data_IF_711161182572
#
_entry.id   IF_711161182572
#
_cell.length_a   1.000
_cell.length_b   1.000
_cell.length_c   1.000
_cell.angle_alpha   90.00
_cell.angle_beta   90.00
_cell.angle_gamma   90.00
#
_symmetry.space_group_name_H-M   'P 1'
#
loop_
_entity.id
_entity.type
_entity.pdbx_description
1 polymer ?
#
# COMPACT_ATOMS: atom_id res chain seq x y z
N UNK A 1 -13.48 4.01 -2.89
CA UNK A 1 -13.20 3.56 -1.87
C UNK A 1 -12.46 5.62 -0.64
N UNK A 2 -12.73 6.01 -0.04
CA UNK A 2 -12.48 7.31 0.58
C UNK A 2 -11.81 7.24 1.26
N UNK A 3 -10.25 7.52 1.76
CA UNK A 3 -9.06 7.58 2.63
C UNK A 3 -9.25 8.76 3.11
N UNK A 4 -10.73 9.81 3.55
CA UNK A 4 -11.11 10.84 3.76
C UNK A 4 -10.38 10.59 5.59
N UNK A 5 -9.51 10.39 5.94
CA UNK A 5 -8.72 9.90 7.33
C UNK A 5 -8.27 10.91 7.53
N UNK A 6 -7.35 11.51 8.78
CA UNK A 6 -6.41 11.95 9.05
C UNK A 6 -5.14 11.38 8.60
N UNK A 7 -3.95 11.92 7.88
CA UNK A 7 -2.98 11.34 7.89
C UNK A 7 -2.26 10.42 9.02
N UNK A 8 -2.29 10.95 10.27
CA UNK A 8 -1.79 10.47 11.39
C UNK A 8 -2.66 9.01 12.08
N UNK A 9 -3.83 9.08 11.62
CA UNK A 9 -4.70 7.60 11.94
C UNK A 9 -4.20 6.77 10.98
N UNK A 10 -3.78 6.93 9.86
CA UNK A 10 -3.30 6.10 8.83
C UNK A 10 -1.58 5.81 9.32
N UNK A 11 -1.37 6.56 9.57
CA UNK A 11 0.00 6.65 9.57
C UNK A 11 0.31 5.26 11.09
N UNK A 12 -0.33 5.44 12.06
CA UNK A 12 -0.64 4.61 13.26
C UNK A 12 -0.72 3.25 13.25
N UNK A 13 -1.82 3.21 12.23
CA UNK A 13 -2.31 1.72 11.57
C UNK A 13 -1.73 1.20 10.42
N UNK A 14 -1.72 1.60 9.21
CA UNK A 14 -0.87 1.07 8.44
C UNK A 14 -0.11 1.38 7.88
N UNK A 15 0.79 2.20 8.24
CA UNK A 15 1.98 3.42 8.00
C UNK A 15 3.04 2.11 8.83
N UNK A 16 2.65 1.95 9.92
CA UNK A 16 3.60 0.93 10.92
C UNK A 16 3.97 0.31 9.90
N UNK A 17 3.64 -0.68 9.41
CA UNK A 17 3.47 -2.05 7.96
C UNK A 17 4.28 -1.61 7.34
N UNK A 18 3.26 -0.27 6.20
CA UNK A 18 3.99 0.21 5.11
C UNK A 18 5.35 0.94 5.03
N UNK A 19 5.72 1.21 6.31
CA UNK A 19 7.24 1.84 5.91
C UNK A 19 8.44 0.89 6.07
N UNK A 20 7.78 -0.71 6.81
CA UNK A 20 8.94 -1.41 6.50
C UNK A 20 9.29 -2.12 4.80
N UNK A 21 8.08 -1.77 4.06
CA UNK A 21 8.07 -2.53 2.71
C UNK A 21 8.89 -1.53 1.63
N UNK A 22 8.95 -0.38 1.99
CA UNK A 22 9.23 0.89 0.80
C UNK A 22 10.74 0.73 0.42
N UNK A 23 11.87 0.15 1.77
CA UNK A 23 13.31 -0.04 1.37
C UNK A 23 13.15 -1.27 0.28
N UNK A 24 12.54 -2.36 0.67
CA UNK A 24 12.48 -3.74 0.14
C UNK A 24 12.15 -3.58 -1.52
N UNK A 25 11.09 -2.23 -1.77
CA UNK A 25 10.26 -2.19 -3.40
C UNK A 25 11.63 -1.13 -4.32
N UNK A 26 12.19 -0.03 -3.35
CA UNK A 26 13.11 0.06 -3.76
C UNK A 26 14.25 -0.59 -4.35
N UNK A 27 14.47 -1.41 -3.86
CA UNK A 27 15.46 -2.40 -3.73
C UNK A 27 15.33 -3.42 -4.95
N UNK A 28 14.14 -3.92 -4.86
CA UNK A 28 13.21 -4.50 -6.04
C UNK A 28 13.25 -3.90 -7.04
N UNK A 29 13.59 -2.35 -7.34
CA UNK A 29 12.80 -1.51 -8.48
C UNK A 29 14.38 -1.36 -9.01
N UNK A 30 16.15 -1.43 -8.68
CA UNK A 30 17.38 -1.21 -8.65
C UNK A 30 17.33 0.26 -9.17
N UNK A 31 16.47 1.19 -8.66
CA UNK A 31 16.76 3.18 -8.84
C UNK A 31 18.27 3.08 -9.07
N UNK A 32 18.99 3.90 -9.70
CA UNK A 32 20.22 4.56 -9.88
C UNK A 32 20.21 6.33 -10.23
N UNK A 33 21.40 6.17 -9.19
CA UNK A 33 21.30 7.94 -8.67
C UNK A 33 20.86 8.76 -10.22
N UNK A 34 20.14 9.95 -10.21
CA UNK A 34 19.63 10.60 -10.89
C UNK A 34 18.85 10.46 -11.63
N UNK A 35 17.89 9.00 -11.67
CA UNK A 35 16.47 8.54 -11.49
C UNK A 35 15.40 9.82 -11.25
N UNK A 36 14.76 10.22 -12.00
CA UNK A 36 13.52 10.74 -11.86
C UNK A 36 12.61 9.81 -11.74
N UNK A 37 11.79 9.77 -10.18
CA UNK A 37 10.85 8.81 -9.88
C UNK A 37 9.65 9.79 -9.62
N UNK A 38 8.26 8.83 -9.94
CA UNK A 38 7.20 9.17 -9.52
C UNK A 38 6.37 7.71 -8.30
N UNK A 39 6.15 8.24 -7.38
CA UNK A 39 5.75 7.23 -6.27
C UNK A 39 3.62 7.95 -6.40
N UNK A 40 2.96 6.12 -7.29
CA UNK A 40 2.19 6.18 -7.42
C UNK A 40 0.81 6.15 -5.92
N UNK A 41 -0.17 6.76 -5.63
CA UNK A 41 -0.81 6.50 -4.54
C UNK A 41 0.02 6.83 -3.06
N UNK A 42 0.75 8.12 -3.43
CA UNK A 42 1.80 8.33 -2.10
C UNK A 42 1.04 8.05 -0.33
N UNK A 43 -0.23 8.22 -0.41
CA UNK A 43 -0.77 7.97 0.85
C UNK A 43 -0.02 9.61 1.17
N UNK A 44 0.05 9.40 2.76
CA UNK A 44 0.84 10.58 3.18
C UNK A 44 2.62 10.12 3.66
N UNK A 45 2.84 9.32 2.33
CA UNK A 45 4.49 9.72 2.23
C UNK A 45 5.12 9.28 2.57
N UNK A 46 4.79 7.36 3.21
CA UNK A 46 5.88 6.25 3.26
C UNK A 46 6.79 6.06 2.32
N UNK A 47 6.49 5.37 1.14
CA UNK A 47 7.47 5.28 0.17
C UNK A 47 8.24 6.93 -0.51
N UNK A 48 7.26 8.04 -0.23
CA UNK A 48 8.18 9.08 -0.60
C UNK A 48 9.59 9.65 -0.15
N UNK A 49 8.96 9.21 1.27
CA UNK A 49 10.27 9.73 2.19
C UNK A 49 11.42 8.13 1.67
N UNK A 50 11.41 7.60 1.56
CA UNK A 50 12.67 6.73 1.65
C UNK A 50 13.29 6.91 -0.23
N UNK A 51 12.24 7.37 -1.40
CA UNK A 51 12.71 7.81 -2.07
C UNK A 51 13.61 9.62 -2.27
N UNK A 52 12.91 10.04 -1.44
CA UNK A 52 13.41 11.05 -1.32
C UNK A 52 14.79 10.82 -0.25
N UNK A 53 15.37 10.14 0.33
CA UNK A 53 16.02 9.50 1.35
C UNK A 53 17.33 9.55 0.05
N UNK A 54 16.81 8.65 -0.83
CA UNK A 54 17.73 7.69 -1.79
C UNK A 54 18.21 8.67 -2.93
N UNK A 55 17.21 9.08 -3.19
CA UNK A 55 17.43 10.36 -4.62
C UNK A 55 17.56 11.89 -4.56
N UNK A 56 17.19 12.25 -3.17
CA UNK A 56 16.97 13.42 -2.95
C UNK A 56 15.43 14.11 -3.38
N UNK A 57 14.96 15.01 -3.15
CA UNK A 57 13.80 15.83 -3.46
C UNK A 57 13.49 16.26 -4.77
N UNK A 58 14.41 16.79 -5.14
CA UNK A 58 14.20 17.29 -7.04
C UNK A 58 14.33 15.70 -7.87
N UNK A 59 14.12 14.96 -7.09
CA UNK A 59 14.61 13.69 -8.09
C UNK A 59 13.04 13.35 -7.96
N UNK A 60 12.12 13.42 -7.21
CA UNK A 60 10.59 12.65 -6.99
C UNK A 60 9.48 13.74 -6.75
N UNK A 61 8.81 13.42 -7.33
CA UNK A 61 7.33 13.16 -7.45
C UNK A 61 6.05 12.15 -6.56
N UNK A 62 5.18 12.58 -6.43
CA UNK A 62 4.37 11.85 -5.97
C UNK A 62 2.97 12.61 -6.58
N UNK A 63 2.11 11.73 -6.52
CA UNK A 63 0.48 11.85 -6.71
C UNK A 63 -0.40 10.58 -5.71
N UNK A 64 -1.47 11.11 -4.82
CA UNK A 64 -2.88 10.77 -4.56
C UNK A 64 -3.78 11.52 -5.15
N UNK A 65 -5.14 10.30 -4.97
CA UNK A 65 -6.32 11.05 -5.58
C UNK A 65 -7.02 11.85 -3.98
N UNK A 66 -6.33 11.49 -2.63
CA UNK A 66 -7.03 12.26 -1.34
C UNK A 66 -6.42 13.66 -1.26
N UNK A 67 -6.89 14.61 -1.10
CA UNK A 67 -6.60 15.65 -0.65
C UNK A 67 -5.86 16.22 0.68
N UNK A 68 -6.33 15.18 1.16
CA UNK A 68 -5.55 14.92 3.00
C UNK A 68 -4.61 14.47 3.14
N UNK A 69 -4.58 13.55 2.43
CA UNK A 69 -2.65 13.04 2.10
C UNK A 69 -1.89 13.87 0.88
N UNK A 70 -2.44 14.22 0.18
CA UNK A 70 -1.33 15.41 -0.64
C UNK A 70 -1.11 16.72 0.40
N UNK A 71 -1.96 17.31 1.07
CA UNK A 71 -1.72 17.83 1.72
C UNK A 71 -0.62 17.54 2.70
N UNK A 72 -0.86 16.34 3.69
CA UNK A 72 0.54 16.25 4.44
C UNK A 72 1.75 15.18 3.83
N UNK A 73 1.71 14.69 2.20
CA UNK A 73 2.80 14.59 1.81
C UNK A 73 3.42 15.97 1.16
N UNK A 74 3.13 17.24 1.06
CA UNK A 74 3.50 18.19 1.01
C UNK A 74 3.90 18.70 1.66
N UNK A 75 3.60 18.79 3.20
CA UNK A 75 3.41 19.47 4.52
C UNK A 75 5.41 18.27 4.77
N UNK A 76 5.49 17.43 4.51
CA UNK A 76 6.30 15.88 4.74
C UNK A 76 7.80 15.93 4.31
N UNK A 77 7.82 16.88 2.90
CA UNK A 77 8.23 16.68 2.19
C UNK A 77 8.49 18.08 0.95
N UNK A 78 9.08 19.11 1.95
CA UNK A 78 8.99 19.89 1.02
C UNK A 78 9.95 20.13 0.01
N UNK A 79 9.97 20.49 -1.55
CA UNK A 79 10.82 20.40 -2.21
C UNK A 79 10.20 19.46 -3.45
N UNK A 80 9.05 18.57 -3.23
CA UNK A 80 8.86 17.68 -3.89
C UNK A 80 7.55 18.15 -4.99
N UNK A 81 7.12 17.52 -5.95
CA UNK A 81 6.00 17.75 -6.85
C UNK A 81 4.92 16.50 -6.43
N UNK A 82 3.97 16.89 -5.51
CA UNK A 82 2.96 16.03 -5.19
C UNK A 82 1.70 16.85 -6.11
N UNK A 83 1.08 16.18 -6.34
CA UNK A 83 -0.43 16.49 -7.36
C UNK A 83 -1.47 15.48 -6.54
N UNK A 84 -2.21 16.15 -6.78
CA UNK A 84 -3.71 15.96 -6.29
C UNK A 84 -4.32 14.36 -7.91
N UNK A 85 -4.42 13.59 -7.71
CA UNK A 85 -5.11 12.71 -9.13
C UNK A 85 -5.14 11.46 -8.83
N UNK A 86 -5.99 11.15 -9.61
CA UNK A 86 -5.65 9.08 -9.64
C UNK A 86 -5.14 8.25 -10.11
N UNK A 87 -4.65 7.54 -9.94
CA UNK A 87 -3.78 6.81 -10.84
C UNK A 87 -3.85 6.34 -12.59
N UNK A 88 -5.40 6.31 -12.86
CA UNK A 88 -5.88 5.76 -13.92
C UNK A 88 -6.00 7.30 -14.53
N UNK A 89 -5.42 8.27 -14.29
CA UNK A 89 -5.43 9.76 -15.10
C UNK A 89 -4.32 10.11 -14.54
N UNK A 90 -2.71 9.91 -14.61
CA UNK A 90 -1.52 10.45 -14.30
C UNK A 90 -1.63 11.63 -15.05
N UNK A 91 -1.24 13.04 -13.91
CA UNK A 91 -1.00 14.47 -14.66
C UNK A 91 0.33 14.95 -15.16
N UNK A 92 0.98 13.88 -15.57
CA UNK A 92 2.03 14.26 -16.27
C UNK A 92 2.27 13.79 -17.30
N UNK A 93 3.11 14.41 -18.14
CA UNK A 93 3.04 13.88 -19.75
C UNK A 93 3.96 12.91 -19.64
N UNK A 94 4.06 11.87 -21.31
CA UNK A 94 4.63 10.88 -21.75
C UNK A 94 6.41 10.39 -21.34
N UNK A 95 6.56 9.37 -20.75
CA UNK A 95 8.16 9.25 -20.45
C UNK A 95 8.70 10.32 -19.64
N UNK A 96 8.59 11.08 -18.62
CA UNK A 96 9.05 11.87 -17.82
C UNK A 96 10.04 11.42 -16.92
N UNK A 97 9.76 9.79 -16.51
CA UNK A 97 10.34 9.12 -15.12
C UNK A 97 10.93 8.13 -15.71
N UNK A 98 12.27 8.41 -15.10
CA UNK A 98 12.67 6.86 -15.21
C UNK A 98 12.16 5.66 -14.50
N UNK A 99 11.32 5.57 -13.47
CA UNK A 99 10.59 4.91 -12.60
C UNK A 99 9.37 5.94 -12.11
N UNK A 100 8.56 4.46 -12.40
CA UNK A 100 7.25 4.76 -11.84
C UNK A 100 6.88 3.68 -10.78
N UNK A 101 6.02 3.54 -9.38
CA UNK A 101 6.29 2.44 -8.27
C UNK A 101 4.82 2.97 -7.69
N UNK A 102 4.66 2.44 -6.93
CA UNK A 102 3.09 1.70 -6.56
C UNK A 102 3.06 1.19 -5.45
N UNK A 103 2.97 1.51 -4.27
CA UNK A 103 3.54 0.55 -2.65
C UNK A 103 1.33 0.78 -2.59
N UNK A 104 1.43 -0.74 -2.41
CA UNK A 104 0.17 -1.16 -1.81
C UNK A 104 -0.95 -0.18 -2.32
N UNK A 105 -1.20 0.16 -3.78
CA UNK A 105 -2.01 1.06 -3.90
C UNK A 105 -3.03 0.18 -5.41
N UNK A 106 -2.32 -0.28 -6.41
CA UNK A 106 -3.23 -1.28 -6.99
C UNK A 106 -4.22 -1.89 -7.17
N UNK A 107 -4.05 -2.61 -5.72
CA UNK A 107 -5.67 -3.35 -5.34
C UNK A 107 -7.05 -2.07 -4.82
N UNK A 108 -6.72 -1.15 -5.03
CA UNK A 108 -7.25 0.14 -4.69
C UNK A 108 -7.37 1.14 -5.80
N UNK A 109 -7.46 0.67 -6.65
CA UNK A 109 -7.59 1.33 -8.63
C UNK A 109 -9.12 0.90 -8.75
N UNK A 110 -9.68 1.77 -9.33
CA UNK A 110 -11.12 1.28 -9.74
C UNK A 110 -10.96 0.92 -11.22
N UNK A 111 -9.75 0.81 -11.93
CA UNK A 111 -9.03 0.11 -13.05
C UNK A 111 -8.01 -0.12 -12.76
N UNK A 112 -7.54 -1.50 -12.26
CA UNK A 112 -5.80 -1.16 -12.34
C UNK A 112 -5.06 -1.34 -13.69
N UNK A 113 -5.67 -1.90 -14.91
CA UNK A 113 -5.52 -2.47 -15.47
C UNK A 113 -4.90 -0.32 -16.24
N UNK A 114 -6.38 0.22 -16.00
CA UNK A 114 -5.87 1.93 -16.48
C UNK A 114 -4.85 2.21 -15.89
N UNK A 115 -4.51 2.13 -14.73
CA UNK A 115 -4.14 2.81 -13.89
C UNK A 115 -2.38 2.70 -14.12
N UNK A 116 -1.96 1.21 -13.96
CA UNK A 116 -1.34 0.70 -14.57
C UNK A 116 -0.48 1.22 -16.06
N UNK A 117 -1.45 1.18 -17.36
CA UNK A 117 -0.75 1.48 -18.27
C UNK A 117 -0.59 3.06 -18.30
N UNK A 118 -0.93 3.91 -17.65
CA UNK A 118 -0.72 4.92 -16.85
C UNK A 118 0.81 5.31 -16.64
N UNK A 119 1.38 4.18 -15.56
CA UNK A 119 2.21 4.35 -15.28
C UNK A 119 3.38 4.35 -16.13
N UNK A 120 3.20 3.30 -16.90
CA UNK A 120 3.95 2.17 -18.21
C UNK A 120 4.00 4.00 -19.13
N UNK A 121 2.82 4.39 -19.47
CA UNK A 121 2.67 6.01 -20.44
C UNK A 121 3.31 6.71 -20.03
N UNK A 122 3.97 7.01 -18.46
CA UNK A 122 4.49 8.39 -17.50
C UNK A 122 5.76 7.72 -17.99
N UNK A 123 6.36 6.44 -17.57
CA UNK A 123 7.78 5.96 -17.58
C UNK A 123 8.25 5.98 -18.82
N UNK A 124 9.43 6.40 -18.35
CA UNK A 124 10.29 6.32 -20.46
C UNK A 124 10.33 5.11 -20.79
N UNK A 125 10.45 4.98 -22.39
CA UNK A 125 11.23 3.49 -22.51
C UNK A 125 12.55 2.77 -21.86
N UNK A 126 12.14 1.39 -21.60
CA UNK A 126 13.46 1.45 -20.92
C UNK A 126 13.93 1.37 -19.32
N UNK A 127 12.52 2.04 -18.77
CA UNK A 127 12.36 2.72 -17.41
C UNK A 127 11.56 1.44 -16.84
N UNK A 128 11.51 1.85 -15.59
CA UNK A 128 10.60 0.93 -14.54
C UNK A 128 9.75 0.97 -13.96
N UNK A 129 8.69 0.42 -14.21
CA UNK A 129 7.43 0.31 -13.31
C UNK A 129 7.66 -0.52 -12.09
N UNK A 130 7.26 -0.57 -10.95
CA UNK A 130 6.80 -1.31 -9.82
C UNK A 130 6.14 -1.00 -8.63
N UNK A 131 5.21 -2.33 -8.49
CA UNK A 131 4.08 -2.37 -7.37
C UNK A 131 4.38 -3.38 -6.69
N UNK A 132 3.58 -3.27 -5.34
CA UNK A 132 3.17 -4.38 -4.52
C UNK A 132 2.03 -4.15 -3.90
N UNK A 133 1.18 -5.12 -3.28
CA UNK A 133 0.10 -5.27 -3.08
C UNK A 133 0.55 -6.58 -1.64
N UNK A 134 -0.84 -6.30 -0.74
CA UNK A 134 -0.46 -6.99 0.65
C UNK A 134 -0.91 -8.88 -0.18
N UNK A 135 -0.56 -9.83 0.38
CA UNK A 135 -1.03 -11.24 0.34
C UNK A 135 -2.66 -11.25 1.06
N UNK A 136 -3.07 -10.96 0.09
CA UNK A 136 -4.55 -10.88 0.90
C UNK A 136 -5.73 -11.94 0.27
N UNK A 137 -5.07 -13.23 -0.37
CA UNK A 137 -5.53 -14.79 -0.70
C UNK A 137 -4.96 -15.57 -0.25
N UNK A 138 -3.10 -15.24 0.56
CA UNK A 138 -3.46 -15.50 1.37
C UNK A 138 -3.53 -15.58 3.22
N UNK A 139 -4.21 -14.52 3.75
CA UNK A 139 -5.09 -13.53 4.51
C UNK A 139 -3.52 -12.88 5.77
N UNK A 140 -2.13 -13.37 4.31
CA UNK A 140 -0.90 -12.88 5.64
C UNK A 140 -0.40 -11.34 5.59
N UNK A 141 -1.93 -10.82 5.90
CA UNK A 141 -1.81 -8.98 5.74
C UNK A 141 -2.00 -8.85 6.97
N UNK A 142 -1.58 -7.43 7.52
CA UNK A 142 -2.31 -7.04 8.87
C UNK A 142 -3.02 -6.98 9.72
N UNK A 143 -4.29 -6.93 8.77
CA UNK A 143 -5.67 -7.03 8.73
C UNK A 143 -5.85 -8.63 8.54
N UNK A 144 -5.31 -9.83 8.77
CA UNK A 144 -5.89 -11.10 8.21
C UNK A 144 -6.36 -11.59 9.94
N UNK A 145 -6.19 -11.29 10.75
CA UNK A 145 -6.59 -12.12 11.94
C UNK A 145 -8.14 -11.22 12.21
N UNK A 146 -8.15 -9.74 12.01
CA UNK A 146 -9.18 -9.45 12.26
C UNK A 146 -10.23 -9.28 11.33
N UNK A 147 -10.26 -9.87 9.84
CA UNK A 147 -10.71 -10.49 9.13
C UNK A 147 -11.49 -11.95 9.24
N UNK A 148 -10.21 -12.83 9.41
CA UNK A 148 -10.54 -13.99 9.76
C UNK A 148 -11.54 -14.04 10.67
N UNK A 149 -11.74 -13.17 12.27
CA UNK A 149 -12.41 -13.47 13.49
C UNK A 149 -13.68 -12.55 12.48
N UNK A 150 -13.90 -11.25 12.34
CA UNK A 150 -15.25 -11.02 11.23
C UNK A 150 -15.92 -11.78 10.88
N UNK A 151 -15.17 -12.74 9.65
CA UNK A 151 -16.14 -13.91 8.93
C UNK A 151 -16.29 -14.94 9.64
N UNK A 152 -15.35 -15.73 11.15
CA UNK A 152 -16.26 -16.75 11.75
C UNK A 152 -17.47 -16.58 12.59
N UNK A 153 -17.44 -14.89 12.98
CA UNK A 153 -18.71 -14.62 13.81
C UNK A 153 -19.91 -13.94 12.38
N UNK A 154 -19.61 -14.50 11.51
CA UNK A 154 -20.91 -13.78 10.61
C UNK A 154 -20.96 -12.22 10.61
N UNK A 155 -20.20 -11.57 11.11
CA UNK A 155 -20.21 -10.15 11.26
C UNK A 155 -19.97 -8.99 10.02
N UNK A 156 -20.25 -9.66 8.62
CA UNK A 156 -19.76 -8.91 7.40
C UNK A 156 -18.77 -9.48 6.85
N UNK A 157 -18.59 -10.87 5.77
CA UNK A 157 -17.71 -10.82 4.97
C UNK A 157 -17.40 -10.13 3.84
N UNK A 158 -15.92 -9.40 4.12
CA UNK A 158 -14.93 -9.07 3.28
C UNK A 158 -14.09 -10.58 2.37
N UNK A 159 -14.23 -10.56 1.09
CA UNK A 159 -13.30 -11.40 0.93
C UNK A 159 -12.47 -10.53 -0.05
N UNK A 160 -11.05 -9.93 0.41
CA UNK A 160 -10.60 -9.42 -0.56
C UNK A 160 -9.09 -9.81 -1.43
N UNK A 161 -9.49 -11.52 -1.42
CA UNK A 161 -8.66 -12.61 -2.18
C UNK A 161 -8.29 -12.36 -3.43
N UNK A 162 -9.79 -11.79 -3.98
CA UNK A 162 -9.99 -11.14 -5.57
C UNK A 162 -9.11 -10.45 -5.86
N UNK A 163 -8.74 -9.18 -5.20
CA UNK A 163 -8.47 -8.17 -5.75
C UNK A 163 -7.07 -8.18 -6.35
N UNK A 164 -7.06 -7.25 -7.58
CA UNK A 164 -5.87 -6.82 -8.35
C UNK A 164 -4.60 -6.63 -7.43
N UNK A 165 -3.50 -7.80 -7.74
CA UNK A 165 -2.32 -7.84 -7.44
C UNK A 165 -2.58 -8.28 -5.77
N UNK A 166 -3.10 -9.28 -5.50
CA UNK A 166 -3.66 -9.92 -4.11
C UNK A 166 -2.97 -11.11 -3.85
N UNK A 167 -2.79 -11.95 -4.75
CA UNK A 167 -2.10 -13.33 -4.77
C UNK A 167 -0.75 -13.77 -5.89
N UNK A 168 -0.52 -14.35 -5.42
CA UNK A 168 1.06 -14.91 -5.86
C UNK A 168 1.14 -15.04 -7.24
N UNK A 169 2.22 -13.91 -8.14
CA UNK A 169 1.62 -14.43 -9.75
C UNK A 169 0.55 -13.35 -10.31
N UNK A 170 -0.07 -12.51 -9.65
CA UNK A 170 -1.10 -11.77 -10.16
C UNK A 170 -0.79 -10.43 -10.68
N UNK A 171 0.21 -9.89 -10.03
CA UNK A 171 1.01 -9.02 -10.90
C UNK A 171 1.57 -8.79 -11.69
N UNK A 172 2.37 -9.85 -11.76
CA UNK A 172 3.24 -10.63 -12.87
C UNK A 172 2.16 -10.80 -14.28
N UNK A 173 0.61 -11.33 -14.30
CA UNK A 173 -0.42 -11.54 -15.17
C UNK A 173 -0.72 -9.97 -15.49
N UNK A 174 -0.98 -8.96 -14.77
CA UNK A 174 -1.26 -7.53 -15.35
C UNK A 174 0.02 -6.76 -15.63
N UNK A 175 1.22 -6.79 -15.18
CA UNK A 175 2.37 -6.02 -15.61
C UNK A 175 2.39 -6.83 -17.50
N UNK A 176 2.50 -7.44 -17.32
CA UNK A 176 2.26 -8.94 -19.03
C UNK A 176 0.94 -7.85 -19.72
N UNK A 177 0.12 -7.93 -19.07
CA UNK A 177 -1.18 -7.14 -20.16
C UNK A 177 -1.14 -5.71 -20.55
N UNK A 178 -0.28 -4.91 -19.62
CA UNK A 178 0.07 -4.02 -19.71
C UNK A 178 1.44 -3.31 -20.73
N UNK A 179 2.34 -4.43 -21.51
CA UNK A 179 3.30 -4.90 -21.93
C UNK A 179 4.24 -4.56 -21.53
N UNK A 180 4.86 -4.67 -20.07
CA UNK A 180 5.75 -4.46 -19.34
C UNK A 180 6.72 -5.98 -19.49
N UNK A 181 8.46 -5.82 -19.84
CA UNK A 181 9.05 -7.07 -20.15
C UNK A 181 9.82 -6.79 -19.20
N UNK A 182 10.82 -7.95 -19.27
CA UNK A 182 11.77 -8.70 -17.86
C UNK A 182 11.47 -7.81 -16.76
N UNK A 183 10.02 -9.13 -16.34
CA UNK A 183 9.17 -9.01 -15.44
C UNK A 183 10.23 -10.15 -14.20
N UNK A 184 9.89 -9.15 -13.27
CA UNK A 184 10.64 -9.74 -12.08
C UNK A 184 9.63 -9.80 -10.68
N UNK A 185 9.15 -10.98 -10.11
CA UNK A 185 8.80 -11.06 -8.92
C UNK A 185 9.52 -11.33 -7.33
N UNK A 186 8.79 -10.82 -6.54
CA UNK A 186 9.18 -11.39 -4.73
C UNK A 186 8.02 -11.38 -3.72
N UNK A 187 8.18 -11.75 -3.11
CA UNK A 187 7.72 -11.51 -1.42
C UNK A 187 8.41 -10.32 -0.80
N UNK A 188 7.65 -9.47 -0.65
CA UNK A 188 7.76 -8.80 0.37
C UNK A 188 7.61 -8.51 1.91
N UNK A 189 8.43 -8.50 3.13
CA UNK A 189 7.63 -8.98 4.53
C UNK A 189 7.97 -7.50 5.44
N UNK A 190 6.80 -7.37 6.04
CA UNK A 190 6.55 -6.45 7.32
C UNK A 190 6.82 -7.31 8.51
N UNK A 191 7.38 -6.82 9.47
CA UNK A 191 7.44 -7.14 10.49
C UNK A 191 7.42 -6.34 11.75
N UNK A 192 6.43 -6.04 12.04
CA UNK A 192 5.80 -4.87 13.49
C UNK A 192 5.88 -5.51 14.93
N UNK A 193 6.59 -5.32 15.98
CA UNK A 193 6.59 -5.27 17.07
C UNK A 193 5.51 -4.98 17.86
N UNK A 194 4.70 -5.49 18.83
CA UNK A 194 3.89 -5.05 19.67
C UNK A 194 3.94 -5.16 20.96
N UNK A 195 3.97 -3.88 21.90
CA UNK A 195 3.92 -4.76 23.49
C UNK A 195 3.04 -4.89 23.92
N UNK A 196 1.66 -4.81 23.57
CA UNK A 196 0.23 -5.18 23.90
C UNK A 196 -0.41 -5.48 23.44
N UNK A 197 -1.38 -6.78 22.91
CA UNK A 197 -2.63 -6.61 22.01
C UNK A 197 -3.42 -5.13 22.18
N UNK A 198 -3.44 -4.61 22.62
CA UNK A 198 -4.22 -3.31 22.96
C UNK A 198 -3.73 -2.05 22.07
N UNK A 199 -2.09 -2.24 21.92
CA UNK A 199 -1.32 -1.47 20.55
C UNK A 199 -1.58 -1.87 19.68
N UNK A 200 -2.05 -3.10 18.92
CA UNK A 200 -2.50 -3.61 17.77
C UNK A 200 -3.76 -3.61 17.53
N UNK A 201 -4.72 -3.51 18.33
CA UNK A 201 -5.80 -3.47 18.21
C UNK A 201 -6.56 -1.93 18.72
N UNK A 202 -6.39 -1.34 18.87
CA UNK A 202 -6.95 0.23 18.97
C UNK A 202 -7.00 0.79 17.96
N UNK A 203 -6.15 0.91 16.55
CA UNK A 203 -6.17 1.42 15.83
C UNK A 203 -7.50 1.01 14.52
N UNK A 204 -7.55 0.35 14.57
CA UNK A 204 -8.94 -1.00 14.09
C UNK A 204 -10.16 0.87 14.13
N UNK A 205 -10.08 1.49 15.68
CA UNK A 205 -11.57 2.30 16.07
C UNK A 205 -10.98 3.27 15.35
N UNK A 206 -9.84 3.96 14.55
CA UNK A 206 -9.73 5.09 13.69
C UNK A 206 -10.76 5.33 12.12
N UNK A 207 -11.12 4.15 12.11
CA UNK A 207 -11.93 3.86 10.77
C UNK A 207 -10.91 3.93 9.85
N UNK A 208 -10.01 3.63 9.48
CA UNK A 208 -8.98 3.67 8.24
C UNK A 208 -9.02 2.44 7.45
N UNK A 209 -9.69 2.81 5.97
CA UNK A 209 -9.86 1.60 5.32
C UNK A 209 -11.48 0.41 5.90
N UNK A 210 -11.87 -0.18 4.64
CA UNK A 210 -12.06 -1.19 5.03
C UNK A 210 -12.92 -1.74 6.31
N UNK A 211 -11.59 -1.84 6.99
CA UNK A 211 -11.50 -3.01 8.05
C UNK A 211 -12.17 -1.45 9.36
N UNK A 212 -11.82 -0.59 9.44
CA UNK A 212 -11.75 0.40 10.34
C UNK A 212 -13.55 0.90 9.87
N UNK A 213 -13.92 1.17 8.92
CA UNK A 213 -15.03 1.46 8.73
C UNK A 213 -16.35 0.27 8.64
N UNK A 214 -15.50 -1.08 8.65
CA UNK A 214 -16.69 -2.12 9.36
C UNK A 214 -16.63 -2.01 11.12
N UNK A 215 -15.24 -1.89 11.28
CA UNK A 215 -14.89 -1.70 13.16
C UNK A 215 -16.20 -0.36 13.32
N UNK A 216 -16.64 0.66 13.16
CA UNK A 216 -17.29 1.73 13.14
C UNK A 216 -19.03 1.33 13.30
N UNK A 217 -19.53 -0.03 12.36
CA UNK A 217 -20.61 -0.55 12.17
C UNK A 217 -20.85 -1.14 13.18
N UNK A 218 -19.61 -1.78 14.31
CA UNK A 218 -20.13 -2.98 15.15
C UNK A 218 -20.40 -2.48 16.81
N UNK A 219 -21.32 -3.04 17.00
CA UNK A 219 -22.01 -2.34 18.33
C UNK A 219 -20.60 -3.14 19.68
N UNK A 220 -21.09 -2.53 20.73
CA UNK A 220 -20.31 -3.05 21.73
C UNK A 220 -20.03 -4.59 21.81
N UNK A 221 -20.94 -5.09 21.84
CA UNK A 221 -20.85 -7.11 22.17
C UNK A 221 -20.28 -7.39 20.86
N UNK A 222 -20.55 -6.80 19.86
CA UNK A 222 -19.91 -7.58 18.03
C UNK A 222 -18.21 -7.09 18.50
N UNK A 223 -17.77 -5.74 18.90
CA UNK A 223 -16.34 -5.60 18.65
C UNK A 223 -15.69 -6.55 20.27
N UNK A 224 -16.41 -6.76 20.99
CA UNK A 224 -15.82 -7.47 22.46
C UNK A 224 -15.82 -9.23 21.81
N UNK A 225 -16.51 -9.45 20.96
CA UNK A 225 -16.13 -10.69 20.16
C UNK A 225 -15.09 -10.63 19.90
N UNK A 226 -15.05 -9.68 18.26
CA UNK A 226 -13.81 -9.85 17.09
C UNK A 226 -13.08 -9.78 18.34
N UNK A 227 -12.79 -9.10 19.47
CA UNK A 227 -12.03 -8.65 20.27
C UNK A 227 -11.29 -10.28 20.63
N UNK A 228 -12.15 -10.82 21.15
CA UNK A 228 -11.70 -11.56 21.71
C UNK A 228 -11.36 -13.11 20.94
N UNK A 229 -12.02 -13.29 19.67
CA UNK A 229 -11.90 -14.10 19.04
C UNK A 229 -10.29 -13.73 18.15
N UNK A 230 -9.87 -12.24 18.04
CA UNK A 230 -8.58 -12.27 17.43
C UNK A 230 -7.27 -12.42 18.63
N UNK A 231 -7.25 -12.13 20.07
CA UNK A 231 -7.12 -12.99 21.06
C UNK A 231 -6.30 -14.56 21.04
N UNK A 232 -7.45 -15.19 20.70
CA UNK A 232 -6.78 -16.59 20.18
C UNK A 232 -6.08 -16.87 18.79
N UNK A 233 -5.87 -16.05 18.34
CA UNK A 233 -5.32 -15.86 16.93
C UNK A 233 -3.78 -15.30 16.75
N UNK A 234 -3.81 -14.69 17.96
CA UNK A 234 -2.46 -14.11 18.19
C UNK A 234 -1.40 -14.37 19.35
N UNK A 235 -0.14 -14.59 19.33
CA UNK A 235 0.47 -15.13 20.32
C UNK A 235 0.37 -13.96 21.82
N UNK A 236 1.08 -14.30 22.54
CA UNK A 236 0.91 -13.50 23.82
C UNK A 236 1.64 -12.49 23.70
N UNK A 237 1.77 -11.07 24.25
CA UNK A 237 2.12 -9.73 24.29
C UNK A 237 3.59 -9.79 24.78
N UNK A 238 4.57 -9.61 24.85
CA UNK A 238 5.34 -8.81 23.71
C UNK A 238 4.83 -10.02 21.85
N UNK A 239 4.43 -9.56 21.36
CA UNK A 239 4.55 -10.36 19.67
C UNK A 239 5.31 -9.44 18.57
N UNK A 240 5.62 -10.01 17.54
CA UNK A 240 6.00 -9.81 16.39
C UNK A 240 5.07 -9.60 15.41
N UNK A 241 4.03 -9.14 14.83
CA UNK A 241 3.22 -9.14 13.57
C UNK A 241 3.50 -9.20 12.32
N UNK A 242 3.79 -10.66 11.51
CA UNK A 242 4.98 -10.43 10.21
C UNK A 242 3.47 -10.78 9.34
N UNK A 243 3.43 -9.64 8.29
CA UNK A 243 2.55 -9.60 7.03
C UNK A 243 3.25 -9.39 5.84
N UNK A 244 2.76 -9.90 4.60
CA UNK A 244 3.42 -10.15 3.73
C UNK A 244 2.42 -9.52 2.31
N UNK A 245 3.85 -9.02 1.22
CA UNK A 245 3.19 -8.46 -0.21
C UNK A 245 3.76 -9.14 -1.04
N UNK A 246 3.11 -9.06 -1.89
CA UNK A 246 3.72 -9.78 -3.50
C UNK A 246 3.98 -8.53 -4.12
N UNK A 247 5.13 -8.29 -4.66
CA UNK A 247 5.58 -7.20 -5.47
C UNK A 247 5.95 -7.92 -6.87
N UNK A 248 6.08 -6.49 -7.89
CA UNK A 248 6.77 -7.02 -9.02
C UNK A 248 7.29 -6.05 -9.64
N UNK A 249 8.18 -6.03 -10.54
CA UNK A 249 8.97 -4.81 -11.17
C UNK A 249 8.59 -5.52 -12.64
N UNK A 250 8.62 -4.48 -13.98
CA UNK A 250 9.04 -4.96 -14.83
C UNK A 250 9.63 -3.72 -15.70
N UNK A 251 9.99 -3.82 -17.12
CA UNK A 251 10.59 -2.95 -18.17
C UNK A 251 9.64 -2.14 -18.80
N UNK A 252 9.37 -1.05 -19.05
CA UNK A 252 8.75 -0.32 -20.09
C UNK A 252 9.35 -0.48 -21.59
#
# INVERSE_FOLDING_TARGET
MSFDVPAEAYDRFMGVHSRQLAPQLLDLARLSSGDRVLDVGCGPGALTAELVDRLGAGSVAAVDPSESFVAAARARHPGIDVRLGAAEALPYDDGVFDASLAQLVVHLMADPAAGLREMVRVTRRGGVVAACVWDHAGGRTPLGSFWHAVNELGLGARDESHLAGAREGHLVELFKACGLRDIEDTQLVARVEYSSFDEWWEPFGFGVGPAGALFQTLDADQRARVRARCLEFLPPAPFEFVSFAWAARGVV
#
